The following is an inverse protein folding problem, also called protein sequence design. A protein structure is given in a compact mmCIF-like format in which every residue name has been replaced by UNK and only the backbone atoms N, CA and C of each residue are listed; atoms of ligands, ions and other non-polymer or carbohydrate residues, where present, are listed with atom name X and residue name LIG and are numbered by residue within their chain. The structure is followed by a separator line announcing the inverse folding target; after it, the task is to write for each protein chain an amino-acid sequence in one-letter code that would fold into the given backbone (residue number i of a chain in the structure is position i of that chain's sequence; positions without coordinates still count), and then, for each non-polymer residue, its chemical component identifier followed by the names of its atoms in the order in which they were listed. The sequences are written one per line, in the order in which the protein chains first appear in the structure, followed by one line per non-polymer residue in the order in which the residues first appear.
data_IF_077865727557
#
_entry.id   IF_077865727557
#
_cell.length_a   1.000
_cell.length_b   1.000
_cell.length_c   1.000
_cell.angle_alpha   90.00
_cell.angle_beta   90.00
_cell.angle_gamma   90.00
#
_symmetry.space_group_name_H-M   'P 1'
#
loop_
_entity.id
_entity.type
_entity.pdbx_description
1 polymer ?
#
# COMPACT_ATOMS: atom_id res chain seq x y z
N UNK A 1 -10.36 20.10 -6.63
CA UNK A 1 -10.89 18.98 -5.43
C UNK A 1 -9.60 18.00 -6.48
N UNK A 2 -9.07 17.35 -5.28
CA UNK A 2 -7.68 16.37 -5.39
C UNK A 2 -8.02 15.46 -4.99
N UNK A 3 -8.28 13.82 -5.06
CA UNK A 3 -8.02 12.85 -4.13
C UNK A 3 -7.16 11.87 -4.82
N UNK A 4 -6.35 11.75 -3.47
CA UNK A 4 -5.06 11.07 -3.23
C UNK A 4 -4.92 9.50 -3.10
N UNK A 5 -4.65 8.89 -4.05
CA UNK A 5 -4.72 7.58 -3.62
C UNK A 5 -3.69 7.17 -2.91
N UNK A 6 -2.43 7.54 -2.74
CA UNK A 6 -0.73 7.42 -2.62
C UNK A 6 -0.46 8.58 -1.04
N UNK A 7 -0.97 7.56 0.35
CA UNK A 7 -0.23 8.22 1.15
C UNK A 7 1.14 7.65 1.32
N UNK A 8 1.93 7.50 0.25
CA UNK A 8 3.15 7.03 0.22
C UNK A 8 4.50 7.32 1.25
N UNK A 9 4.03 6.76 2.35
CA UNK A 9 5.14 6.18 3.36
C UNK A 9 6.04 5.20 3.32
N UNK A 10 6.76 5.61 2.84
CA UNK A 10 8.33 4.35 3.06
C UNK A 10 8.71 4.16 3.86
N UNK A 11 8.86 2.64 4.38
CA UNK A 11 9.70 2.40 4.98
C UNK A 11 11.06 3.15 5.64
N UNK A 12 11.48 3.92 6.46
CA UNK A 12 12.70 4.30 6.66
C UNK A 12 13.89 3.05 6.71
N UNK A 13 14.80 3.59 6.12
CA UNK A 13 15.94 2.70 6.05
C UNK A 13 16.54 3.20 7.02
N UNK A 14 17.15 2.01 8.22
CA UNK A 14 17.23 1.29 9.01
C UNK A 14 18.73 2.08 8.88
N UNK A 15 19.25 3.15 9.56
CA UNK A 15 21.07 3.69 9.72
C UNK A 15 21.00 3.32 11.21
N UNK A 16 21.63 1.29 11.33
CA UNK A 16 21.74 1.35 12.47
C UNK A 16 20.57 0.64 13.71
N UNK A 17 21.44 -0.36 13.94
CA UNK A 17 19.87 -1.48 14.54
C UNK A 17 18.65 -2.03 13.99
N UNK A 18 18.91 -3.17 13.33
CA UNK A 18 18.14 -4.52 12.80
C UNK A 18 16.77 -4.57 14.16
N UNK A 19 17.39 -4.33 15.52
CA UNK A 19 16.80 -5.17 16.28
C UNK A 19 14.84 -4.07 16.78
N UNK A 20 14.77 -2.91 15.57
CA UNK A 20 13.57 -1.89 16.45
C UNK A 20 12.56 -2.34 14.76
N UNK A 21 13.01 -3.28 13.96
CA UNK A 21 12.23 -3.29 12.81
C UNK A 21 11.21 -4.47 12.53
N UNK A 22 11.99 -5.09 13.56
CA UNK A 22 10.94 -6.69 13.73
C UNK A 22 10.03 -6.95 14.62
N UNK A 23 9.22 -5.14 14.98
CA UNK A 23 8.12 -5.65 15.58
C UNK A 23 7.05 -4.47 15.42
N UNK A 24 6.12 -5.56 14.56
CA UNK A 24 4.37 -5.36 14.07
C UNK A 24 4.61 -4.35 12.76
N UNK A 25 5.49 -4.98 11.64
CA UNK A 25 5.16 -5.22 10.34
C UNK A 25 4.35 -6.63 9.69
N UNK A 26 4.38 -7.22 8.32
CA UNK A 26 3.65 -8.20 8.27
C UNK A 26 4.53 -9.54 8.92
N UNK A 27 5.65 -9.76 8.88
CA UNK A 27 6.29 -10.24 9.75
C UNK A 27 5.38 -11.01 10.71
N UNK A 28 5.31 -10.22 11.55
CA UNK A 28 4.78 -9.51 12.73
C UNK A 28 3.31 -10.90 12.71
N UNK A 29 2.76 -10.46 11.96
CA UNK A 29 0.97 -11.27 11.75
C UNK A 29 1.17 -12.36 11.61
N UNK A 30 2.28 -12.68 10.53
CA UNK A 30 2.65 -13.84 9.79
C UNK A 30 2.93 -14.70 10.91
N UNK A 31 3.89 -13.93 12.02
CA UNK A 31 4.59 -15.10 12.65
C UNK A 31 3.24 -15.51 13.64
N UNK A 32 2.41 -14.51 14.01
CA UNK A 32 1.32 -14.61 14.99
C UNK A 32 0.18 -15.63 14.03
N UNK A 33 0.08 -15.66 13.00
CA UNK A 33 -0.64 -16.55 12.03
C UNK A 33 0.09 -18.22 11.71
N UNK A 34 0.66 -18.21 11.99
CA UNK A 34 1.86 -19.52 11.64
C UNK A 34 3.37 -19.82 12.27
N UNK A 35 3.17 -19.58 13.67
CA UNK A 35 3.91 -19.57 14.62
C UNK A 35 5.30 -20.70 13.61
N UNK A 36 4.65 -21.96 14.05
CA UNK A 36 5.33 -22.98 13.53
C UNK A 36 6.39 -23.28 12.10
N UNK A 37 5.95 -22.15 11.01
CA UNK A 37 6.60 -21.95 10.20
C UNK A 37 8.11 -21.31 10.37
N UNK A 38 8.48 -20.28 11.36
CA UNK A 38 8.86 -19.60 11.58
C UNK A 38 9.77 -20.15 12.70
N UNK A 39 9.61 -21.10 12.84
CA UNK A 39 10.84 -21.93 14.19
C UNK A 39 12.07 -21.98 13.95
N UNK A 40 12.46 -21.72 12.75
CA UNK A 40 14.00 -22.27 11.87
C UNK A 40 14.33 -20.90 11.18
N UNK A 41 13.59 -19.87 11.28
CA UNK A 41 13.90 -18.30 10.62
C UNK A 41 14.90 -17.88 11.97
N UNK A 42 16.27 -17.50 11.34
CA UNK A 42 16.89 -17.00 11.66
C UNK A 42 17.57 -15.67 11.31
N UNK A 43 18.01 -14.98 12.26
CA UNK A 43 18.16 -13.47 12.07
C UNK A 43 18.42 -13.10 10.44
N UNK A 44 19.74 -14.07 9.50
CA UNK A 44 19.88 -13.86 8.24
C UNK A 44 18.74 -13.67 7.14
N UNK A 45 17.99 -14.58 7.47
CA UNK A 45 17.01 -15.30 6.84
C UNK A 45 15.88 -13.84 7.24
N UNK A 46 15.77 -13.38 8.45
CA UNK A 46 14.54 -11.79 8.60
C UNK A 46 15.15 -11.06 7.55
N UNK A 47 16.34 -10.57 7.90
CA UNK A 47 17.12 -9.67 7.06
C UNK A 47 16.60 -9.79 4.89
N UNK A 48 17.22 -11.19 4.86
CA UNK A 48 16.41 -11.64 3.55
C UNK A 48 15.31 -11.38 3.06
N UNK A 49 14.33 -11.81 4.21
CA UNK A 49 12.67 -11.87 4.09
C UNK A 49 12.64 -10.06 3.40
N UNK A 50 12.59 -9.53 4.56
CA UNK A 50 12.97 -7.82 4.22
C UNK A 50 13.11 -7.81 3.16
N UNK A 51 14.54 -7.90 2.71
CA UNK A 51 15.08 -7.57 1.59
C UNK A 51 14.11 -8.18 -0.40
N UNK A 52 13.45 -9.08 0.79
CA UNK A 52 12.26 -9.78 -0.53
C UNK A 52 11.21 -8.86 -0.55
N UNK A 53 10.32 -8.75 0.29
CA UNK A 53 9.69 -7.95 0.94
C UNK A 53 9.38 -6.70 0.02
N UNK A 54 10.72 -5.89 -0.05
CA UNK A 54 11.20 -4.78 -0.64
C UNK A 54 11.17 -4.55 -2.26
N UNK A 55 11.24 -5.74 -2.53
CA UNK A 55 11.73 -5.87 -3.99
C UNK A 55 10.20 -6.62 -4.90
N UNK A 56 9.17 -6.89 -3.97
CA UNK A 56 8.18 -8.15 -4.12
C UNK A 56 6.80 -6.78 -3.62
N UNK A 57 7.04 -5.57 -3.13
CA UNK A 57 6.34 -4.38 -2.85
C UNK A 57 5.08 -4.06 -4.32
N UNK A 58 5.86 -3.64 -5.34
CA UNK A 58 5.21 -3.59 -6.40
C UNK A 58 3.54 -4.57 -6.69
N UNK A 59 4.02 -5.75 -6.54
CA UNK A 59 2.87 -6.74 -6.83
C UNK A 59 1.50 -6.82 -5.81
N UNK A 60 1.97 -5.99 -4.24
CA UNK A 60 0.94 -5.89 -3.49
C UNK A 60 0.04 -4.81 -3.64
N UNK A 61 -1.45 -5.30 -3.80
CA UNK A 61 -2.52 -4.55 -3.91
C UNK A 61 -3.37 -3.75 -2.20
N UNK A 62 -3.44 -4.77 -1.43
CA UNK A 62 -3.46 -4.95 -0.47
C UNK A 62 -2.90 -5.50 1.04
N UNK A 63 -2.95 -4.75 2.40
CA UNK A 63 -2.03 -4.79 3.23
C UNK A 63 -1.75 -6.16 3.82
N UNK A 64 -3.07 -6.99 3.86
CA UNK A 64 -3.12 -8.62 4.33
C UNK A 64 -1.96 -9.58 3.28
N UNK A 65 -2.15 -9.29 2.26
CA UNK A 65 -1.48 -9.94 1.03
C UNK A 65 0.02 -10.07 1.29
N UNK A 66 1.08 -9.21 2.50
CA UNK A 66 2.07 -8.94 2.93
C UNK A 66 2.03 -10.46 4.09
N UNK A 67 1.31 -10.70 4.66
CA UNK A 67 1.24 -11.66 5.63
C UNK A 67 1.63 -13.33 4.76
N UNK A 68 0.95 -13.50 3.87
CA UNK A 68 1.07 -14.72 2.75
C UNK A 68 2.28 -14.74 2.04
N UNK A 69 2.43 -13.52 1.29
CA UNK A 69 4.21 -13.29 0.87
C UNK A 69 5.01 -13.91 1.71
N UNK A 70 5.00 -12.70 2.84
CA UNK A 70 6.12 -13.65 4.17
C UNK A 70 6.25 -14.64 4.07
N UNK A 71 5.47 -15.56 4.88
CA UNK A 71 4.86 -17.18 4.71
C UNK A 71 5.36 -17.86 3.48
N UNK A 72 5.21 -17.39 1.88
CA UNK A 72 5.60 -18.66 1.01
C UNK A 72 7.31 -17.88 0.93
N UNK A 73 7.70 -16.66 0.96
CA UNK A 73 9.21 -17.01 1.65
C UNK A 73 10.18 -17.08 2.32
N UNK A 74 9.04 -17.85 3.04
CA UNK A 74 9.69 -18.38 4.07
C UNK A 74 9.75 -20.17 3.51
N UNK A 75 8.37 -20.37 3.15
CA UNK A 75 8.35 -21.85 2.51
C UNK A 75 9.59 -21.84 1.39
N UNK A 76 9.64 -21.14 0.92
CA UNK A 76 11.03 -20.82 -0.17
C UNK A 76 11.85 -21.87 -0.01
N UNK A 77 12.34 -21.48 1.37
CA UNK A 77 13.55 -21.53 1.37
C UNK A 77 14.01 -22.38 2.65
N UNK A 78 12.87 -22.76 3.39
CA UNK A 78 12.60 -24.07 4.49
C UNK A 78 12.13 -25.24 3.96
N UNK A 79 12.44 -26.06 3.73
CA UNK A 79 11.69 -27.09 2.67
C UNK A 79 10.47 -27.88 3.67
N UNK A 80 11.50 -27.76 5.33
CA UNK A 80 10.44 -28.26 6.36
C UNK A 80 9.29 -28.20 6.58
N UNK A 81 9.43 -26.58 6.14
CA UNK A 81 8.24 -25.72 6.13
C UNK A 81 6.95 -25.67 5.59
N UNK A 82 7.54 -26.33 4.17
CA UNK A 82 7.07 -26.16 2.77
C UNK A 82 5.01 -26.95 2.88
N UNK A 83 4.77 -26.31 2.77
CA UNK A 83 2.73 -26.69 2.49
C UNK A 83 2.32 -26.79 1.36
N UNK A 84 2.80 -24.91 0.51
CA UNK A 84 2.42 -24.68 -0.74
C UNK A 84 2.66 -25.59 -1.60
N UNK A 85 1.52 -26.12 -2.50
CA UNK A 85 2.16 -26.64 -4.06
C UNK A 85 3.21 -25.76 -4.88
N UNK A 86 3.20 -24.42 -4.73
CA UNK A 86 4.41 -23.61 -5.69
C UNK A 86 5.25 -23.02 -5.04
N UNK A 87 6.10 -24.02 -3.64
CA UNK A 87 7.02 -22.86 -3.09
C UNK A 87 8.84 -23.33 -3.84
N UNK A 88 8.41 -25.04 -4.44
CA UNK A 88 9.72 -25.85 -4.57
C UNK A 88 9.81 -24.95 -5.87
N UNK A 89 11.17 -24.19 -5.83
CA UNK A 89 11.76 -23.95 -7.04
C UNK A 89 11.14 -22.82 -7.04
N UNK A 90 10.34 -21.73 -6.54
CA UNK A 90 9.95 -20.81 -6.94
C UNK A 90 10.95 -19.55 -6.97
N UNK A 91 11.19 -18.96 -7.69
CA UNK A 91 11.65 -17.45 -7.67
C UNK A 91 11.51 -16.25 -7.60
N UNK A 92 12.01 -15.19 -6.81
CA UNK A 92 11.30 -13.81 -6.91
C UNK A 92 10.46 -13.15 -7.96
N UNK A 93 11.39 -13.56 -9.40
CA UNK A 93 10.73 -13.24 -10.50
C UNK A 93 9.46 -13.47 -10.77
N UNK A 94 9.33 -14.68 -10.26
CA UNK A 94 8.15 -15.61 -10.77
C UNK A 94 6.78 -14.61 -9.96
N UNK A 95 6.99 -14.69 -8.87
CA UNK A 95 6.30 -13.93 -7.79
C UNK A 95 5.95 -12.44 -8.28
N UNK A 96 7.11 -12.04 -8.69
CA UNK A 96 6.59 -10.34 -9.27
C UNK A 96 5.56 -10.73 -10.37
N UNK A 97 6.18 -11.43 -11.64
CA UNK A 97 5.35 -11.82 -12.53
C UNK A 97 3.77 -12.15 -12.45
N UNK A 98 3.44 -13.10 -11.12
CA UNK A 98 2.47 -14.03 -11.16
C UNK A 98 1.89 -14.17 -9.83
N UNK A 99 1.99 -12.97 -9.08
CA UNK A 99 1.02 -12.92 -7.66
C UNK A 99 -0.17 -13.05 -7.68
N UNK A 100 -0.41 -12.34 -8.47
CA UNK A 100 -2.00 -12.15 -8.53
C UNK A 100 -2.80 -13.75 -9.25
N UNK A 101 -2.33 -14.68 -9.56
CA UNK A 101 -2.18 -16.21 -10.14
C UNK A 101 -1.96 -16.95 -9.05
N UNK A 102 -0.88 -16.72 -7.85
CA UNK A 102 -0.44 -16.98 -6.99
C UNK A 102 -1.28 -16.95 -5.76
N UNK A 103 -1.54 -15.69 -5.54
CA UNK A 103 -2.80 -15.21 -4.28
C UNK A 103 -3.75 -15.96 -4.23
N UNK A 104 -4.85 -16.59 -4.95
CA UNK A 104 -6.00 -17.50 -5.08
C UNK A 104 -5.50 -18.70 -4.71
N UNK A 105 -4.68 -19.28 -5.22
CA UNK A 105 -3.80 -20.96 -4.90
C UNK A 105 -3.26 -20.93 -3.49
N UNK A 106 -2.68 -19.75 -3.43
CA UNK A 106 -1.90 -19.58 -1.10
C UNK A 106 -3.25 -19.84 -0.65
N UNK A 107 -4.37 -18.79 -1.00
CA UNK A 107 -5.35 -18.71 -0.24
C UNK A 107 -6.35 -20.17 0.46
N UNK A 108 -6.18 -20.88 -0.97
CA UNK A 108 -7.33 -22.21 -0.49
C UNK A 108 -6.15 -22.71 0.04
N UNK A 109 -4.93 -23.47 -0.24
CA UNK A 109 -3.85 -24.09 0.11
C UNK A 109 -4.04 -24.30 1.47
N UNK A 110 -3.63 -23.14 1.62
CA UNK A 110 -3.97 -22.56 3.53
C UNK A 110 -4.76 -22.20 3.99
N UNK A 111 -6.17 -22.74 3.45
CA UNK A 111 -7.37 -22.45 4.10
C UNK A 111 -7.22 -21.29 4.40
N UNK A 112 -7.11 -19.87 3.89
CA UNK A 112 -7.17 -18.70 4.64
C UNK A 112 -8.74 -17.85 3.78
N UNK A 113 -8.63 -16.85 4.83
CA UNK A 113 -10.17 -16.11 4.21
C UNK A 113 -9.68 -14.44 4.08
N UNK A 114 -10.09 -13.85 3.49
CA UNK A 114 -9.47 -12.18 3.50
C UNK A 114 -9.94 -11.79 4.49
N UNK A 115 -11.20 -11.42 5.32
CA UNK A 115 -11.40 -10.96 6.08
C UNK A 115 -10.73 -11.29 7.39
N UNK A 116 -10.39 -12.38 7.98
CA UNK A 116 -9.60 -12.74 9.09
C UNK A 116 -7.98 -12.22 8.74
N UNK A 117 -7.59 -12.19 7.87
CA UNK A 117 -6.09 -11.69 7.65
C UNK A 117 -6.20 -10.21 7.48
N UNK A 118 -7.08 -9.58 6.76
CA UNK A 118 -7.26 -8.24 6.95
C UNK A 118 -7.46 -7.57 8.59
N UNK A 119 -8.22 -8.69 9.19
CA UNK A 119 -8.72 -7.96 10.55
C UNK A 119 -7.36 -8.58 11.62
N UNK A 120 -6.46 -9.74 11.58
CA UNK A 120 -5.40 -9.95 12.30
C UNK A 120 -4.32 -9.14 11.90
N UNK A 121 -4.43 -8.38 10.62
CA UNK A 121 -3.09 -7.38 10.32
C UNK A 121 -3.48 -6.44 10.95
N UNK A 122 -5.04 -6.02 10.85
CA UNK A 122 -5.47 -4.64 11.76
C UNK A 122 -4.87 -4.54 13.04
N UNK A 123 -5.12 -5.64 13.93
CA UNK A 123 -5.20 -5.65 15.28
C UNK A 123 -3.60 -5.89 15.39
N UNK A 124 -2.74 -6.04 14.81
CA UNK A 124 -1.30 -6.33 15.24
C UNK A 124 -0.56 -5.15 15.15
N UNK A 125 -1.24 -4.44 14.01
CA UNK A 125 -0.86 -2.50 13.88
C UNK A 125 -1.54 -1.89 15.07
N UNK A 126 -2.66 -1.98 15.69
CA UNK A 126 -3.56 -1.46 16.42
C UNK A 126 -2.48 -1.53 17.84
N UNK A 127 -2.53 -2.87 18.28
CA UNK A 127 -1.45 -3.31 19.76
C UNK A 127 -0.23 -2.37 19.21
N UNK A 128 0.53 -2.43 18.63
CA UNK A 128 1.97 -1.25 18.07
C UNK A 128 1.41 -0.10 18.15
N UNK A 129 0.98 0.46 17.73
CA UNK A 129 0.45 1.86 17.66
C UNK A 129 -0.12 2.11 19.01
N UNK A 130 -1.00 1.60 19.90
CA UNK A 130 -1.14 1.78 21.48
C UNK A 130 -0.56 1.32 22.37
N UNK A 131 1.07 0.63 22.16
CA UNK A 131 2.05 0.06 22.94
C UNK A 131 3.66 1.04 22.63
N UNK A 132 3.47 1.20 21.49
CA UNK A 132 4.47 2.44 20.67
C UNK A 132 4.26 2.87 19.59
N UNK A 133 3.70 4.09 20.07
CA UNK A 133 3.48 4.77 19.09
C UNK A 133 4.29 5.68 18.65
N UNK A 134 5.82 5.84 19.02
CA UNK A 134 7.18 6.68 18.68
C UNK A 134 7.64 5.22 17.57
N UNK A 135 7.63 4.03 17.89
CA UNK A 135 8.40 3.55 16.90
C UNK A 135 7.69 3.40 15.89
N UNK A 136 6.27 2.79 15.74
CA UNK A 136 5.43 2.83 15.22
C UNK A 136 4.93 3.73 13.90
N UNK A 137 5.37 5.33 14.26
CA UNK A 137 5.70 6.53 13.75
C UNK A 137 7.04 6.29 12.75
N UNK A 138 8.48 6.05 13.56
CA UNK A 138 9.21 5.83 13.24
C UNK A 138 9.63 4.93 11.94
N UNK A 139 8.81 3.90 12.16
CA UNK A 139 8.85 2.98 10.88
C UNK A 139 8.26 3.40 9.51
N UNK A 140 8.02 4.77 9.34
CA UNK A 140 7.02 5.45 9.00
C UNK A 140 8.01 6.81 8.02
N UNK A 141 7.72 7.46 6.44
CA UNK A 141 8.20 8.36 6.37
C UNK A 141 7.26 8.69 5.22
N UNK A 142 6.82 9.71 4.77
CA UNK A 142 6.16 10.76 3.42
C UNK A 142 7.58 10.70 2.96
N UNK A 143 6.88 10.54 1.28
CA UNK A 143 7.97 11.01 0.13
C UNK A 143 8.68 12.86 0.28
N UNK A 144 9.46 12.96 0.24
CA UNK A 144 9.88 14.61 0.73
C UNK A 144 8.97 15.38 -0.77
N UNK A 145 8.58 16.52 0.28
CA UNK A 145 7.72 17.53 -0.58
C UNK A 145 6.27 17.38 -0.25
N UNK A 146 5.40 15.70 -0.08
CA UNK A 146 4.37 15.13 -0.22
C UNK A 146 3.66 15.88 1.27
N UNK A 147 3.92 16.03 2.27
CA UNK A 147 3.54 16.34 3.89
C UNK A 147 3.82 17.90 3.83
N UNK A 148 4.21 18.90 2.63
CA UNK A 148 4.19 20.03 2.65
C UNK A 148 3.18 20.36 1.99
N UNK A 149 3.18 19.69 0.69
CA UNK A 149 1.89 20.18 -0.29
C UNK A 149 0.52 19.85 -0.34
N UNK A 150 0.13 18.64 1.04
CA UNK A 150 -0.82 18.63 1.32
C UNK A 150 -1.36 19.79 2.64
N UNK A 151 -0.07 20.33 3.53
CA UNK A 151 -0.53 21.52 4.62
C UNK A 151 -0.65 22.46 3.58
N UNK A 152 -0.11 23.36 2.11
CA UNK A 152 -0.06 24.12 1.80
C UNK A 152 -0.92 23.87 -0.03
N UNK A 153 -1.95 23.00 0.05
CA UNK A 153 -3.27 22.29 -0.70
C UNK A 153 -3.95 24.23 -0.85
N UNK A 154 -4.50 24.33 -1.88
CA UNK A 154 -5.64 25.11 -1.85
C UNK A 154 -6.47 24.59 -2.43
N UNK A 155 -6.50 23.52 -2.96
CA UNK A 155 -7.58 22.25 -3.02
C UNK A 155 -8.60 21.94 -2.09
N UNK A 156 -9.90 21.43 -2.09
CA UNK A 156 -10.29 20.17 -1.40
C UNK A 156 -9.66 19.41 -1.74
N UNK A 157 -9.41 18.27 -0.62
CA UNK A 157 -8.18 17.21 -0.66
C UNK A 157 -9.18 16.22 0.17
N UNK A 158 -9.23 14.83 -0.64
CA UNK A 158 -9.51 13.77 -0.19
C UNK A 158 -8.70 12.39 -0.20
N UNK A 159 -8.52 11.55 0.74
CA UNK A 159 -7.69 10.37 0.96
C UNK A 159 -8.64 9.24 0.30
N UNK A 160 -7.81 8.62 -0.65
CA UNK A 160 -8.64 7.44 -0.92
C UNK A 160 -7.48 6.31 -1.46
N UNK A 161 -7.69 5.25 -0.05
CA UNK A 161 -6.74 4.29 0.00
C UNK A 161 -7.74 2.99 0.68
N UNK A 162 -6.51 1.99 0.37
CA UNK A 162 -7.09 0.52 0.48
C UNK A 162 -6.56 0.19 2.35
N UNK A 163 -6.15 1.12 3.01
CA UNK A 163 -5.55 0.80 4.20
C UNK A 163 -6.87 1.76 5.22
N UNK A 164 -6.76 0.62 6.24
CA UNK A 164 -7.91 1.32 7.66
C UNK A 164 -7.64 2.71 7.68
N UNK A 165 -8.46 3.72 7.73
CA UNK A 165 -8.43 5.22 8.02
C UNK A 165 -7.53 5.64 8.94
N UNK A 166 -7.97 5.03 10.04
CA UNK A 166 -7.25 5.04 11.56
C UNK A 166 -5.77 5.57 11.32
N UNK A 167 -4.84 4.43 10.64
CA UNK A 167 -3.97 4.55 10.65
C UNK A 167 -3.20 5.79 9.69
N UNK A 168 -4.09 5.90 8.50
CA UNK A 168 -4.06 7.24 7.54
C UNK A 168 -4.01 8.41 8.28
N UNK A 169 -5.37 8.68 9.33
CA UNK A 169 -4.97 9.94 10.05
C UNK A 169 -4.09 10.05 10.91
N UNK A 170 -3.35 8.71 11.38
CA UNK A 170 -2.28 9.34 12.41
C UNK A 170 -1.22 9.64 11.76
N UNK A 171 -0.45 8.78 10.78
CA UNK A 171 0.38 9.66 9.84
C UNK A 171 0.30 10.69 9.60
N UNK A 172 -1.16 11.23 9.23
CA UNK A 172 -1.03 12.42 8.73
C UNK A 172 -0.75 13.60 9.86
N UNK A 173 -1.50 13.09 10.59
CA UNK A 173 -1.17 14.17 11.96
C UNK A 173 0.23 13.94 12.82
N UNK A 174 0.88 12.69 12.83
CA UNK A 174 1.95 12.83 13.52
C UNK A 174 3.15 13.08 12.79
N UNK A 175 3.26 12.93 11.27
CA UNK A 175 4.56 12.66 10.36
C UNK A 175 4.26 14.13 9.47
N UNK A 176 2.81 14.37 9.12
CA UNK A 176 2.78 15.45 8.16
C UNK A 176 2.13 16.76 8.88
N UNK A 177 1.91 16.43 10.04
CA UNK A 177 1.18 17.61 11.43
C UNK A 177 -0.41 18.08 10.75
N UNK A 178 -0.74 17.42 9.73
CA UNK A 178 -1.95 17.72 9.14
C UNK A 178 -3.49 17.23 9.99
N UNK A 179 -4.05 18.21 10.58
CA UNK A 179 -5.28 17.53 11.04
C UNK A 179 -6.63 17.06 10.22
N UNK A 180 -6.33 16.08 9.00
CA UNK A 180 -6.68 16.04 7.98
C UNK A 180 -8.43 15.37 8.33
N UNK A 181 -9.42 15.92 8.00
CA UNK A 181 -11.10 15.29 8.35
C UNK A 181 -11.21 14.11 7.91
N UNK A 182 -11.73 13.40 8.92
CA UNK A 182 -11.84 11.78 9.22
C UNK A 182 -13.05 11.50 7.95
N UNK A 183 -14.06 12.06 7.79
CA UNK A 183 -15.03 12.08 6.66
C UNK A 183 -14.49 12.18 5.45
N UNK A 184 -13.04 12.34 4.97
CA UNK A 184 -12.28 13.21 3.80
C UNK A 184 -11.15 12.04 3.85
N UNK A 185 -11.30 10.96 4.71
CA UNK A 185 -10.45 9.64 4.19
C UNK A 185 -11.16 8.38 4.24
N UNK A 186 -11.48 7.98 2.66
CA UNK A 186 -11.62 6.62 2.30
C UNK A 186 -10.87 5.81 2.14
N UNK A 187 -10.85 4.92 3.31
CA UNK A 187 -10.38 3.88 3.41
C UNK A 187 -10.87 2.41 3.01
N UNK A 188 -10.03 1.51 3.78
CA UNK A 188 -10.81 -0.09 3.77
C UNK A 188 -11.75 -0.06 4.45
N UNK A 189 -12.62 -0.68 3.48
CA UNK A 189 -14.50 -1.07 3.65
C UNK A 189 -14.95 0.44 2.87
N UNK A 190 -14.58 1.24 2.70
CA UNK A 190 -15.61 2.58 2.30
C UNK A 190 -15.66 1.68 0.52
N UNK A 191 -15.41 0.96 -0.06
CA UNK A 191 -16.07 0.44 -1.20
C UNK A 191 -14.63 0.11 -2.47
N UNK A 192 -15.05 0.21 -3.90
CA UNK A 192 -13.33 0.33 -4.55
C UNK A 192 -13.72 1.43 -4.21
N UNK A 193 -12.59 1.89 -5.07
CA UNK A 193 -11.56 3.22 -5.21
C UNK A 193 -12.50 4.41 -6.56
N UNK A 194 -13.08 3.21 -7.84
CA UNK A 194 -13.61 4.08 -8.78
C UNK A 194 -15.04 4.14 -8.00
N UNK A 195 -15.76 3.33 -6.70
CA UNK A 195 -17.14 3.91 -6.37
C UNK A 195 -17.27 5.23 -5.95
N UNK A 196 -15.89 5.63 -4.99
CA UNK A 196 -15.69 6.51 -3.88
C UNK A 196 -15.31 7.81 -5.27
N UNK A 197 -14.83 7.69 -6.50
CA UNK A 197 -14.74 8.70 -7.20
C UNK A 197 -16.14 9.16 -7.53
N UNK A 198 -17.01 8.34 -7.84
CA UNK A 198 -18.42 8.49 -8.73
C UNK A 198 -19.20 9.07 -7.39
N UNK A 199 -18.69 8.74 -6.47
CA UNK A 199 -19.40 9.10 -5.14
C UNK A 199 -19.43 10.99 -4.74
N UNK A 200 -17.46 11.03 -4.86
CA UNK A 200 -17.27 12.11 -4.89
C UNK A 200 -17.31 13.46 -6.00
N UNK A 201 -17.64 13.10 -7.19
CA UNK A 201 -17.42 13.54 -8.28
C UNK A 201 -19.43 13.98 -7.98
N UNK A 202 -20.13 13.39 -7.51
CA UNK A 202 -21.72 13.68 -7.61
C UNK A 202 -21.65 14.50 -6.51
N UNK A 203 -21.13 15.11 -5.69
CA UNK A 203 -21.43 16.20 -4.54
C UNK A 203 -21.84 17.56 -4.89
N UNK A 204 -22.67 18.08 -4.43
CA UNK A 204 -22.80 19.34 -4.87
C UNK A 204 -22.00 20.18 -4.68
N UNK A 205 -21.23 20.13 -3.91
CA UNK A 205 -19.82 20.98 -3.39
C UNK A 205 -18.71 21.20 -4.32
N UNK A 206 -18.95 20.10 -5.07
CA UNK A 206 -17.66 19.24 -6.26
C UNK A 206 -18.46 19.94 -7.56
N UNK A 207 -19.22 19.76 -7.60
CA UNK A 207 -20.03 20.61 -9.25
C UNK A 207 -19.64 22.03 -9.79
N UNK A 208 -18.30 21.73 -11.32
CA UNK A 208 -17.74 22.62 -11.50
C UNK A 208 -16.31 22.74 -11.28
N UNK A 209 -15.92 21.91 -9.97
CA UNK A 209 -14.43 22.63 -9.66
C UNK A 209 -13.72 20.79 -11.02
N UNK A 210 -12.51 21.31 -11.49
CA UNK A 210 -11.68 20.21 -12.16
C UNK A 210 -11.32 19.39 -10.54
N UNK A 211 -11.16 17.93 -11.50
CA UNK A 211 -11.29 17.24 -10.31
C UNK A 211 -9.84 16.57 -11.09
N UNK A 212 -9.05 15.94 -10.04
CA UNK A 212 -8.04 14.79 -10.15
C UNK A 212 -7.31 14.22 -9.45
N UNK A 213 -6.97 13.21 -10.27
CA UNK A 213 -6.94 11.97 -9.29
C UNK A 213 -5.60 11.14 -9.18
N UNK A 214 -4.78 11.38 -8.05
CA UNK A 214 -3.41 11.03 -8.35
C UNK A 214 -3.32 9.78 -7.74
N UNK A 215 -2.25 8.99 -7.67
CA UNK A 215 -2.15 7.58 -7.69
C UNK A 215 -0.60 6.70 -8.10
N UNK A 216 -0.54 6.38 -7.30
CA UNK A 216 0.88 5.50 -7.42
C UNK A 216 0.38 3.74 -8.24
N UNK A 217 -0.48 3.40 -8.60
CA UNK A 217 -0.97 2.06 -9.29
C UNK A 217 -1.62 2.60 -10.47
N UNK A 218 -0.76 1.87 -11.67
CA UNK A 218 -1.25 1.96 -12.87
C UNK A 218 -2.36 1.37 -13.26
N UNK A 219 -2.85 0.05 -12.33
CA UNK A 219 -3.76 -1.24 -13.01
C UNK A 219 -5.35 0.07 -11.93
N UNK A 220 -4.95 0.87 -10.69
CA UNK A 220 -5.82 1.36 -10.17
C UNK A 220 -6.54 2.76 -11.37
N UNK A 221 -5.53 3.05 -12.26
CA UNK A 221 -6.02 4.36 -13.23
C UNK A 221 -6.93 3.65 -13.89
N UNK A 222 -6.08 2.94 -14.77
CA UNK A 222 -6.70 1.47 -15.81
C UNK A 222 -8.22 1.60 -15.61
N UNK A 223 -8.41 1.15 -14.09
CA UNK A 223 -10.01 0.55 -13.87
C UNK A 223 -10.83 2.01 -13.57
N UNK A 224 -10.36 3.38 -13.20
CA UNK A 224 -10.58 4.25 -13.61
C UNK A 224 -10.86 5.23 -15.47
N UNK A 225 -10.25 4.65 -15.92
CA UNK A 225 -10.60 4.72 -17.45
C UNK A 225 -11.67 4.24 -18.12
N UNK A 226 -11.54 2.83 -17.93
CA UNK A 226 -13.05 1.35 -18.31
C UNK A 226 -14.06 2.41 -17.29
N UNK A 227 -14.63 3.03 -16.85
CA UNK A 227 -16.02 3.81 -16.60
C UNK A 227 -16.28 5.25 -17.05
N UNK A 228 -16.36 5.42 -18.26
CA UNK A 228 -17.09 6.46 -19.21
C UNK A 228 -17.26 7.94 -18.08
N UNK A 229 -18.65 7.31 -16.76
CA UNK A 229 -18.91 8.40 -15.99
C UNK A 229 -17.61 9.05 -15.28
N UNK A 230 -17.04 8.42 -15.32
CA UNK A 230 -14.87 9.42 -14.49
C UNK A 230 -14.36 9.97 -15.80
N UNK A 231 -14.42 10.61 -16.74
CA UNK A 231 -14.12 10.97 -17.72
C UNK A 231 -13.39 12.39 -17.40
N UNK A 232 -14.61 12.82 -16.72
CA UNK A 232 -14.20 14.37 -16.10
C UNK A 232 -12.74 14.41 -14.64
N UNK A 233 -12.28 12.87 -14.58
CA UNK A 233 -10.91 12.76 -14.03
C UNK A 233 -9.68 13.02 -14.43
N UNK A 234 -8.80 14.14 -14.70
CA UNK A 234 -7.53 14.06 -14.45
C UNK A 234 -6.98 13.13 -13.86
N UNK A 235 -6.09 11.98 -14.28
CA UNK A 235 -5.70 11.18 -13.86
C UNK A 235 -3.64 11.22 -13.98
N UNK A 236 -3.58 10.97 -12.64
CA UNK A 236 -1.64 11.77 -12.38
C UNK A 236 -1.58 9.36 -11.60
N UNK A 237 -0.38 9.46 -13.07
CA UNK A 237 0.11 8.55 -12.05
C UNK A 237 1.48 9.35 -11.60
N UNK A 238 1.68 8.74 -10.17
CA UNK A 238 3.09 9.07 -9.57
C UNK A 238 4.84 8.25 -10.60
N UNK A 239 5.29 9.14 -10.11
CA UNK A 239 6.80 8.69 -10.49
C UNK A 239 7.39 7.80 -9.27
N UNK A 240 7.30 7.87 -8.38
CA UNK A 240 7.25 7.60 -7.12
C UNK A 240 6.11 6.47 -6.69
N UNK A 241 6.21 5.92 -5.15
CA UNK A 241 5.69 4.87 -4.92
C UNK A 241 6.12 3.48 -4.89
N UNK A 242 5.32 2.86 -5.25
CA UNK A 242 5.30 1.01 -5.50
C UNK A 242 5.23 1.10 -6.68
N UNK A 243 5.30 1.68 -8.08
CA UNK A 243 5.07 0.98 -9.46
C UNK A 243 6.72 1.02 -10.44
N UNK A 244 6.60 -0.14 -11.25
CA UNK A 244 7.69 -0.27 -12.05
C UNK A 244 8.29 0.51 -13.19
N UNK A 245 9.16 -0.02 -13.46
CA UNK A 245 9.72 1.16 -14.42
C UNK A 245 8.99 0.83 -16.16
N UNK A 246 8.55 -0.50 -15.91
CA UNK A 246 7.70 -1.30 -17.08
C UNK A 246 6.35 -0.34 -17.03
N UNK A 247 5.68 -0.42 -15.77
CA UNK A 247 4.59 -0.14 -15.36
C UNK A 247 4.54 1.54 -16.02
N UNK A 248 5.40 2.59 -15.60
CA UNK A 248 5.62 3.88 -15.55
C UNK A 248 5.77 3.85 -17.43
N UNK A 249 6.25 3.66 -18.22
CA UNK A 249 6.53 3.37 -19.78
C UNK A 249 5.07 3.07 -20.04
N UNK A 250 4.41 1.90 -19.74
CA UNK A 250 3.30 1.83 -20.35
C UNK A 250 2.13 2.91 -19.66
N UNK A 251 2.28 3.64 -18.69
CA UNK A 251 1.63 4.73 -18.19
C UNK A 251 1.36 5.66 -19.13
N UNK A 252 3.00 6.22 -19.81
CA UNK A 252 3.43 6.91 -20.54
C UNK A 252 3.34 6.54 -21.86
N UNK A 253 2.36 5.57 -21.94
CA UNK A 253 1.87 5.24 -23.52
C UNK A 253 0.24 5.58 -23.41
N UNK A 254 -0.16 5.87 -22.26
CA UNK A 254 -1.94 5.50 -22.28
C UNK A 254 -2.18 7.36 -22.17
N UNK A 255 -2.98 7.56 -23.56
CA UNK A 255 -2.81 9.49 -23.37
C UNK A 255 -3.74 9.78 -21.93
N UNK A 256 -4.84 9.40 -21.52
CA UNK A 256 -5.26 9.62 -20.12
C UNK A 256 -4.48 9.73 -19.12
N UNK A 257 -3.57 9.11 -18.86
CA UNK A 257 -2.28 9.54 -17.73
C UNK A 257 -1.47 10.07 -17.86
N UNK A 258 -1.39 11.47 -17.12
CA UNK A 258 -0.21 11.87 -16.77
C UNK A 258 0.93 11.34 -15.74
N UNK A 259 1.94 11.45 -16.16
CA UNK A 259 3.11 11.51 -15.30
C UNK A 259 3.73 12.36 -14.68
N UNK A 260 3.62 12.26 -13.13
CA UNK A 260 3.98 13.25 -12.60
C UNK A 260 5.44 13.00 -11.35
N UNK A 261 6.44 14.16 -11.43
CA UNK A 261 6.97 13.69 -10.31
C UNK A 261 6.97 14.88 -8.21
N UNK A 262 7.90 14.29 -7.57
CA UNK A 262 7.57 15.00 -6.19
C UNK A 262 7.20 16.59 -6.84
N UNK A 263 8.43 17.05 -7.62
CA UNK A 263 7.75 19.23 -7.82
C UNK A 263 6.90 19.12 -8.31
N UNK A 264 6.05 18.44 -9.38
CA UNK A 264 5.10 18.20 -9.96
C UNK A 264 3.48 17.90 -8.94
N UNK A 265 3.90 17.51 -7.77
CA UNK A 265 3.32 17.02 -7.52
C UNK A 265 1.91 18.14 -6.63
N UNK A 266 3.01 18.89 -6.17
CA UNK A 266 2.66 20.04 -4.98
C UNK A 266 2.11 21.24 -6.23
N UNK A 267 2.05 20.98 -7.42
CA UNK A 267 1.80 22.10 -8.19
C UNK A 267 0.20 21.49 -8.82
N UNK A 268 -0.25 20.05 -8.38
CA UNK A 268 -1.70 19.52 -8.79
C UNK A 268 -2.75 19.49 -7.52
N UNK A 269 -1.72 19.82 -6.50
CA UNK A 269 -2.83 20.16 -4.84
C UNK A 269 -2.78 21.63 -5.01
N UNK A 270 -2.35 22.72 -5.87
CA UNK A 270 -2.34 23.76 -5.67
C UNK A 270 -4.00 24.43 -6.88
#
# INVERSE_FOLDING_TARGET
MAAVGLLGVRPARATGRLERQARASPDAAAKVRWPWAFEQVDAAMEEWIVEQMHTLRPVIETGYENLLLVRLLVEIQIPSARKSSVADGLSIQEILDNWSKLLPTLMDEWQEDRESLVDLFGRVRDDWLENDLSGWIGANRFYPGTADALKLSSSELYIVTTKQSRFTGALLKELAGVDFPSERIYGLGTGPKVKVLQQLQEMPQHQGLTLHFVEDRLATLKNVIKEPALDKWNLYLVKWGYNTQEEREEAGAISRIQLIDLPDFSKQLK
#
